data_IF_457381821299
#
_entry.id   IF_457381821299
#
_cell.length_a   1.000
_cell.length_b   1.000
_cell.length_c   1.000
_cell.angle_alpha   90.00
_cell.angle_beta   90.00
_cell.angle_gamma   90.00
#
_symmetry.space_group_name_H-M   'P 1'
#
loop_
_entity.id
_entity.type
_entity.pdbx_description
1 polymer ?
#
# COMPACT_ATOMS: atom_id res chain seq x y z
N UNK A 1 -60.76 -11.15 63.61
CA UNK A 1 -59.77 -11.90 62.35
C UNK A 1 -58.54 -11.07 62.11
N UNK A 2 -57.43 -10.97 63.02
CA UNK A 2 -56.31 -10.15 62.53
C UNK A 2 -55.27 -10.79 61.62
N UNK A 3 -55.31 -10.02 60.52
CA UNK A 3 -54.48 -10.91 59.34
C UNK A 3 -52.57 -10.36 60.23
N UNK A 4 -51.86 -11.04 59.93
CA UNK A 4 -50.66 -10.39 59.96
C UNK A 4 -49.96 -10.93 59.20
N UNK A 5 -49.30 -9.45 58.44
CA UNK A 5 -48.46 -9.18 57.69
C UNK A 5 -46.59 -9.34 57.98
N UNK A 6 -46.24 -10.52 57.59
CA UNK A 6 -44.29 -11.14 57.75
C UNK A 6 -43.55 -9.84 56.68
N UNK A 7 -42.82 -9.04 57.38
CA UNK A 7 -41.92 -8.20 56.89
C UNK A 7 -40.68 -9.19 56.19
N UNK A 8 -40.08 -9.93 55.19
CA UNK A 8 -38.91 -10.47 54.92
C UNK A 8 -37.82 -9.25 54.59
N UNK A 9 -36.85 -9.04 55.67
CA UNK A 9 -35.53 -8.29 55.86
C UNK A 9 -34.36 -9.01 55.01
N UNK A 10 -34.29 -8.75 53.50
CA UNK A 10 -33.28 -9.45 52.85
C UNK A 10 -32.18 -8.48 53.11
N UNK A 11 -30.67 -9.33 53.76
CA UNK A 11 -29.75 -9.17 53.98
C UNK A 11 -28.80 -9.19 52.47
N UNK A 12 -28.49 -7.59 52.24
CA UNK A 12 -27.47 -7.91 50.80
C UNK A 12 -25.93 -8.11 51.57
N UNK A 13 -25.39 -9.42 50.71
CA UNK A 13 -23.94 -10.20 51.51
C UNK A 13 -23.25 -9.11 50.13
N UNK A 14 -22.37 -7.93 50.52
CA UNK A 14 -21.34 -7.15 49.65
C UNK A 14 -20.22 -8.28 49.97
N UNK A 15 -19.94 -9.00 48.56
CA UNK A 15 -18.66 -9.49 48.65
C UNK A 15 -17.71 -8.44 48.44
N UNK A 16 -16.64 -8.93 48.93
CA UNK A 16 -15.13 -7.98 48.51
C UNK A 16 -14.97 -8.04 46.45
N UNK A 17 -14.87 -6.37 46.44
CA UNK A 17 -14.74 -6.61 44.66
C UNK A 17 -13.42 -6.95 44.55
N UNK A 18 -12.69 -8.38 43.72
CA UNK A 18 -11.53 -8.57 43.41
C UNK A 18 -10.81 -7.55 42.63
N UNK A 19 -9.79 -6.93 43.06
CA UNK A 19 -8.97 -5.88 42.56
C UNK A 19 -9.07 -6.20 40.92
N UNK A 20 -9.48 -5.09 40.01
CA UNK A 20 -8.92 -5.60 38.22
C UNK A 20 -7.63 -5.81 38.05
N UNK A 21 -7.75 -6.64 37.63
CA UNK A 21 -6.28 -7.11 37.22
C UNK A 21 -5.78 -6.05 36.28
N UNK A 22 -4.87 -5.29 36.57
CA UNK A 22 -4.10 -4.23 35.78
C UNK A 22 -3.64 -5.12 34.89
N UNK A 23 -4.33 -4.57 33.50
CA UNK A 23 -4.02 -5.33 32.72
C UNK A 23 -2.30 -4.78 32.22
N UNK A 24 -1.40 -5.64 32.03
CA UNK A 24 0.37 -5.20 32.18
C UNK A 24 0.06 -4.86 30.77
N UNK A 25 0.37 -3.45 31.08
CA UNK A 25 0.66 -2.51 29.85
C UNK A 25 2.31 -2.95 29.23
N UNK A 26 1.96 -3.63 27.46
CA UNK A 26 3.23 -4.47 27.29
C UNK A 26 4.34 -3.72 26.83
N UNK A 27 5.50 -4.03 27.60
CA UNK A 27 6.27 -3.44 27.60
C UNK A 27 7.62 -2.91 26.18
N UNK A 28 6.83 -1.90 25.59
CA UNK A 28 7.30 -1.65 24.43
C UNK A 28 8.63 -0.79 24.50
N UNK A 29 9.13 -0.26 25.57
CA UNK A 29 10.49 0.62 25.57
C UNK A 29 11.38 -0.17 25.23
N UNK A 30 12.44 0.79 24.95
CA UNK A 30 14.20 -0.02 24.61
C UNK A 30 13.96 0.07 23.57
N UNK A 31 15.36 -0.34 22.66
CA UNK A 31 15.62 -0.46 21.18
C UNK A 31 15.55 -1.08 20.35
N UNK A 32 14.58 -1.10 19.59
CA UNK A 32 14.61 -2.20 18.93
C UNK A 32 15.19 -2.43 17.18
N UNK A 33 15.79 -3.31 16.03
CA UNK A 33 15.75 -2.58 15.23
C UNK A 33 14.88 -4.17 14.34
N UNK A 34 14.49 -3.61 13.09
CA UNK A 34 13.90 -4.08 12.01
C UNK A 34 14.24 -5.41 11.56
N UNK A 35 13.61 -6.32 11.23
CA UNK A 35 14.31 -7.07 10.09
C UNK A 35 14.23 -6.55 9.15
N UNK A 36 14.82 -6.28 8.25
CA UNK A 36 14.84 -5.58 6.80
C UNK A 36 15.03 -4.05 7.13
N UNK A 37 14.39 -3.14 6.29
CA UNK A 37 14.38 -2.13 6.43
C UNK A 37 15.23 -1.03 6.47
N UNK A 38 16.92 -1.37 7.12
CA UNK A 38 17.65 -0.84 7.57
C UNK A 38 17.04 0.56 8.28
N UNK A 39 16.66 0.25 9.58
CA UNK A 39 15.94 0.94 10.97
C UNK A 39 15.71 0.71 12.20
N UNK A 40 16.50 1.38 13.26
CA UNK A 40 15.93 1.02 14.71
C UNK A 40 15.18 2.25 15.07
N UNK A 41 14.78 1.60 16.01
CA UNK A 41 14.01 2.47 16.96
C UNK A 41 14.44 2.31 18.64
N UNK A 42 13.97 3.16 18.67
CA UNK A 42 14.03 4.21 19.88
C UNK A 42 12.85 4.22 20.72
N UNK A 43 12.46 3.70 22.02
CA UNK A 43 11.01 3.70 22.73
C UNK A 43 11.59 4.15 23.90
N UNK A 44 10.95 5.45 24.24
CA UNK A 44 11.55 5.64 25.98
C UNK A 44 10.57 6.63 26.29
N UNK A 45 10.03 6.48 27.75
CA UNK A 45 8.92 7.73 27.73
C UNK A 45 7.89 8.17 27.21
N UNK A 46 7.10 7.28 26.16
CA UNK A 46 6.31 7.55 25.71
C UNK A 46 6.84 8.18 23.73
N UNK A 47 7.86 7.95 23.76
CA UNK A 47 8.39 8.74 22.60
C UNK A 47 8.86 7.71 21.90
N UNK A 48 8.78 7.04 20.09
CA UNK A 48 9.15 6.69 19.42
C UNK A 48 9.86 7.14 18.47
N UNK A 49 11.15 6.74 18.37
CA UNK A 49 11.95 7.78 17.61
C UNK A 49 12.20 6.45 16.80
N UNK A 50 12.67 6.98 15.29
CA UNK A 50 13.12 6.44 14.15
C UNK A 50 14.85 6.47 14.29
N UNK A 51 15.52 5.74 13.56
CA UNK A 51 16.73 6.17 13.01
C UNK A 51 16.99 5.17 12.13
N UNK A 52 17.37 5.78 10.64
CA UNK A 52 17.49 5.48 9.54
C UNK A 52 19.33 4.86 9.39
N UNK A 53 19.40 3.49 9.38
CA UNK A 53 20.71 3.04 9.31
C UNK A 53 20.95 2.79 8.12
N UNK A 54 22.39 2.71 7.70
CA UNK A 54 23.20 1.98 6.65
C UNK A 54 24.27 1.60 7.51
N UNK A 55 25.35 0.88 6.34
CA UNK A 55 26.63 0.75 7.21
C UNK A 55 27.75 1.60 6.99
N UNK A 56 27.11 2.76 6.16
CA UNK A 56 27.90 4.26 6.38
C UNK A 56 27.40 5.38 7.36
N UNK A 57 26.06 5.23 7.92
CA UNK A 57 24.94 6.39 8.54
C UNK A 57 24.23 5.93 9.41
N UNK A 58 23.82 6.44 10.33
CA UNK A 58 22.77 6.56 11.04
C UNK A 58 22.23 7.97 11.45
N UNK A 59 20.33 8.56 10.30
CA UNK A 59 20.23 10.06 10.25
C UNK A 59 19.14 9.59 11.44
N UNK A 60 18.43 10.59 11.90
CA UNK A 60 17.55 10.55 12.64
C UNK A 60 16.28 10.56 11.91
N UNK A 61 15.34 9.80 12.03
CA UNK A 61 14.46 9.71 10.94
C UNK A 61 12.95 10.51 11.34
N UNK A 62 12.07 9.75 11.41
CA UNK A 62 10.09 10.50 12.29
C UNK A 62 10.33 10.00 13.45
N UNK A 63 9.87 10.83 13.89
CA UNK A 63 9.16 10.80 15.43
C UNK A 63 7.48 10.48 16.10
N UNK A 64 7.07 9.65 16.81
CA UNK A 64 5.33 9.66 16.97
C UNK A 64 5.58 9.84 18.89
N UNK A 65 4.55 9.70 18.94
CA UNK A 65 4.12 10.01 20.34
C UNK A 65 3.10 9.12 20.86
N UNK A 66 3.12 8.65 22.16
CA UNK A 66 2.30 7.25 22.57
C UNK A 66 0.90 7.77 22.95
N UNK A 67 0.27 7.17 22.08
CA UNK A 67 -1.46 7.24 21.94
C UNK A 67 -2.29 6.66 23.00
N UNK A 68 -1.54 5.48 23.05
CA UNK A 68 -2.80 3.99 23.97
C UNK A 68 -1.20 3.14 24.17
N UNK A 69 -2.00 1.91 24.58
CA UNK A 69 -1.15 1.06 24.37
C UNK A 69 -0.40 0.00 23.97
N UNK A 70 0.96 0.24 23.65
CA UNK A 70 2.10 0.21 22.35
C UNK A 70 1.73 0.72 21.17
N UNK A 71 0.70 1.74 21.18
CA UNK A 71 0.42 2.96 19.92
C UNK A 71 1.02 4.12 19.95
N UNK A 72 1.18 4.36 18.60
CA UNK A 72 2.49 6.17 18.60
C UNK A 72 1.70 6.63 17.40
N UNK A 73 1.55 7.90 17.62
CA UNK A 73 0.95 8.24 16.20
C UNK A 73 2.17 9.63 15.80
N UNK A 74 2.41 9.58 14.99
CA UNK A 74 2.85 10.61 14.13
C UNK A 74 2.21 12.01 14.20
N UNK A 75 3.25 13.08 13.55
CA UNK A 75 2.65 14.29 13.68
C UNK A 75 1.37 14.46 12.41
N UNK A 76 2.15 14.16 11.15
CA UNK A 76 1.18 13.90 10.05
C UNK A 76 -0.47 12.82 10.41
N UNK A 77 -0.18 11.80 11.77
CA UNK A 77 -1.87 11.27 11.94
C UNK A 77 -1.55 10.00 11.18
N UNK A 78 -0.59 9.44 11.50
CA UNK A 78 0.01 8.08 10.67
C UNK A 78 -0.17 7.14 12.14
N UNK A 79 -0.75 6.02 12.44
CA UNK A 79 -0.55 4.92 13.66
C UNK A 79 0.06 3.80 13.38
N UNK A 80 1.11 4.34 14.14
CA UNK A 80 2.31 2.76 14.38
C UNK A 80 1.73 1.88 15.73
N UNK A 81 1.58 0.55 15.58
CA UNK A 81 1.39 -0.34 16.63
C UNK A 81 2.52 -1.25 16.79
N UNK A 82 2.77 -0.84 17.98
CA UNK A 82 4.27 -1.77 18.72
C UNK A 82 3.86 -3.26 19.60
N UNK A 83 3.79 -4.26 19.03
CA UNK A 83 3.61 -5.21 19.96
C UNK A 83 4.97 -6.29 20.40
N UNK A 84 4.80 -6.99 21.44
CA UNK A 84 5.78 -7.75 21.88
C UNK A 84 5.90 -9.31 21.74
N UNK A 85 6.24 -10.18 21.17
CA UNK A 85 5.72 -11.39 20.70
C UNK A 85 6.26 -12.25 21.61
N UNK A 86 5.81 -13.12 22.40
CA UNK A 86 6.53 -14.76 22.99
C UNK A 86 7.57 -14.14 23.89
N UNK A 87 8.74 -13.96 23.97
CA UNK A 87 9.69 -13.06 24.37
C UNK A 87 9.88 -11.76 24.40
N UNK A 88 10.59 -10.85 25.57
CA UNK A 88 10.39 -9.46 25.65
C UNK A 88 11.32 -9.13 24.52
N UNK A 89 12.78 -10.11 23.63
CA UNK A 89 13.53 -9.52 22.87
C UNK A 89 12.86 -10.13 21.53
N UNK A 90 11.71 -9.89 21.12
CA UNK A 90 10.77 -10.08 19.88
C UNK A 90 9.61 -8.80 19.78
N UNK A 91 9.64 -8.65 18.89
CA UNK A 91 8.06 -7.59 18.42
C UNK A 91 7.71 -7.88 17.26
N UNK A 92 6.82 -6.91 16.97
CA UNK A 92 6.15 -6.21 15.81
C UNK A 92 5.80 -5.02 15.52
N UNK A 93 6.16 -4.42 14.41
CA UNK A 93 5.67 -2.44 14.36
C UNK A 93 4.71 -3.24 13.32
N UNK A 94 3.46 -2.64 13.47
CA UNK A 94 2.48 -2.18 12.11
C UNK A 94 2.32 -0.79 11.55
N UNK A 95 2.29 -0.50 11.04
CA UNK A 95 1.57 1.09 10.55
C UNK A 95 0.64 0.44 9.67
N UNK A 96 -0.55 1.79 10.51
CA UNK A 96 -1.84 1.74 9.75
C UNK A 96 -2.06 1.55 8.28
N UNK A 97 -2.68 1.20 7.26
CA UNK A 97 -3.02 1.37 6.12
C UNK A 97 -2.25 0.70 5.13
N UNK A 98 -0.90 -0.42 6.00
CA UNK A 98 -0.21 -1.30 5.22
C UNK A 98 -0.51 -2.58 5.53
N UNK A 99 -0.11 -3.33 4.61
CA UNK A 99 -0.63 -4.97 5.22
C UNK A 99 0.78 -5.88 5.87
N UNK A 100 0.43 -6.35 6.67
CA UNK A 100 1.44 -7.54 7.41
C UNK A 100 2.49 -5.87 8.45
N UNK A 101 3.11 -6.90 9.27
CA UNK A 101 4.01 -6.53 10.07
C UNK A 101 5.79 -6.32 9.84
N UNK A 102 6.55 -5.36 10.01
CA UNK A 102 7.68 -5.81 10.28
C UNK A 102 8.10 -6.04 11.36
N UNK A 103 8.65 -7.54 11.40
CA UNK A 103 9.52 -8.07 12.57
C UNK A 103 10.29 -6.87 13.28
N UNK A 104 10.51 -7.16 14.70
CA UNK A 104 11.42 -6.25 15.18
C UNK A 104 12.04 -7.30 16.26
N UNK A 105 13.31 -6.55 16.07
CA UNK A 105 14.56 -7.85 17.76
C UNK A 105 15.05 -6.53 18.55
N UNK A 106 14.76 -6.66 19.79
CA UNK A 106 15.43 -6.04 20.58
C UNK A 106 16.83 -6.11 20.60
N UNK A 107 17.77 -4.54 20.60
CA UNK A 107 19.19 -4.86 21.26
C UNK A 107 19.33 -3.79 22.32
N UNK A 108 20.45 -4.00 23.03
CA UNK A 108 20.73 -3.60 23.97
C UNK A 108 20.72 -1.91 24.00
N UNK A 109 21.42 -1.56 22.80
CA UNK A 109 21.73 0.19 22.96
C UNK A 109 21.62 0.57 21.47
N UNK A 110 21.66 1.56 21.38
CA UNK A 110 21.54 2.23 19.77
C UNK A 110 23.07 2.09 18.97
N UNK A 111 23.08 1.45 17.59
CA UNK A 111 24.65 1.40 17.23
C UNK A 111 25.16 2.62 17.38
N UNK A 112 26.32 2.39 17.61
CA UNK A 112 27.93 3.35 17.49
C UNK A 112 27.52 4.40 16.61
N UNK A 113 26.97 4.11 15.57
CA UNK A 113 26.87 5.71 14.47
C UNK A 113 25.78 6.29 14.81
N UNK A 114 24.90 5.79 15.87
CA UNK A 114 23.45 6.60 15.91
C UNK A 114 24.25 7.17 17.05
N UNK A 115 25.04 7.60 17.52
CA UNK A 115 25.62 8.13 18.77
C UNK A 115 26.34 9.43 18.47
N UNK A 116 27.03 9.22 17.11
CA UNK A 116 27.92 10.11 16.42
C UNK A 116 27.35 11.34 15.68
N UNK A 117 27.86 12.46 15.56
CA UNK A 117 27.27 13.34 14.55
C UNK A 117 27.39 12.40 12.97
N UNK A 118 25.84 12.79 12.59
CA UNK A 118 25.94 12.93 11.32
C UNK A 118 26.88 13.35 10.35
N UNK A 119 27.72 11.92 9.35
CA UNK A 119 28.17 12.61 7.94
C UNK A 119 27.55 13.78 7.78
N UNK A 120 28.91 14.48 7.15
CA UNK A 120 28.06 15.91 6.45
C UNK A 120 28.62 16.25 5.35
N UNK A 121 28.16 17.46 4.17
CA UNK A 121 28.72 17.44 3.14
C UNK A 121 28.21 16.71 1.52
N UNK A 122 28.72 16.94 0.69
CA UNK A 122 28.27 16.53 -0.55
C UNK A 122 28.65 14.89 -0.63
N UNK A 123 30.48 14.89 -0.38
CA UNK A 123 30.88 13.20 -0.19
C UNK A 123 29.70 12.12 0.59
N UNK A 124 29.51 12.87 1.76
CA UNK A 124 28.97 11.91 2.85
C UNK A 124 27.18 11.82 2.50
N UNK A 125 26.75 12.66 1.55
CA UNK A 125 25.26 12.37 1.04
C UNK A 125 25.53 11.74 -0.10
N UNK A 126 26.46 11.89 -0.75
CA UNK A 126 26.45 10.88 -2.24
C UNK A 126 27.02 9.30 -1.32
N UNK A 127 27.06 9.11 -0.59
CA UNK A 127 27.71 7.77 0.19
C UNK A 127 26.57 7.13 0.81
N UNK A 128 25.71 7.84 1.85
CA UNK A 128 24.62 7.72 2.26
C UNK A 128 23.34 7.79 0.80
N UNK A 129 23.06 8.00 -0.37
CA UNK A 129 22.44 7.77 -1.03
C UNK A 129 22.47 6.54 -1.45
N UNK A 130 24.06 6.00 -2.35
CA UNK A 130 24.30 4.84 -2.63
C UNK A 130 23.98 3.60 -1.99
N UNK A 131 24.79 3.81 -0.57
CA UNK A 131 24.71 2.75 0.35
C UNK A 131 23.22 2.80 0.82
N UNK A 132 22.03 3.60 0.77
CA UNK A 132 20.76 3.29 0.96
C UNK A 132 20.29 2.50 -0.46
N UNK A 133 20.27 2.91 -1.29
CA UNK A 133 19.95 1.97 -2.25
C UNK A 133 20.51 0.43 -2.42
N UNK A 134 21.83 0.45 -1.87
CA UNK A 134 22.70 -0.83 -2.01
C UNK A 134 21.91 -1.92 -0.83
N UNK A 135 21.37 -1.40 0.15
CA UNK A 135 21.13 -2.13 1.32
C UNK A 135 19.70 -2.66 1.05
N UNK A 136 18.87 -1.81 0.23
CA UNK A 136 17.14 -1.61 0.48
C UNK A 136 16.74 -1.95 -1.14
N UNK A 137 17.05 -1.29 -2.48
CA UNK A 137 16.27 -1.79 -3.31
C UNK A 137 16.24 -2.95 -4.21
N UNK A 138 15.88 -4.04 -4.09
CA UNK A 138 15.82 -5.12 -4.73
C UNK A 138 15.44 -5.56 -6.14
N UNK A 139 15.39 -4.87 -6.79
CA UNK A 139 15.23 -4.82 -8.47
C UNK A 139 16.03 -4.59 -9.70
N UNK A 140 17.29 -4.56 -8.76
CA UNK A 140 18.58 -4.19 -9.83
C UNK A 140 18.88 -5.16 -10.63
N UNK A 141 18.90 -6.40 -10.39
CA UNK A 141 19.33 -7.40 -11.34
C UNK A 141 17.98 -7.96 -12.07
N UNK A 142 16.67 -7.76 -11.46
CA UNK A 142 15.76 -7.83 -12.37
C UNK A 142 15.80 -7.00 -13.15
N UNK A 143 16.21 -5.67 -13.39
CA UNK A 143 16.49 -4.38 -14.30
C UNK A 143 17.29 -4.32 -14.98
N UNK A 144 18.31 -5.48 -14.92
CA UNK A 144 19.33 -5.38 -15.68
C UNK A 144 20.46 -4.13 -15.23
N UNK A 145 20.84 -3.83 -13.79
CA UNK A 145 21.03 -2.20 -13.41
C UNK A 145 22.73 -3.01 -12.72
N UNK A 146 23.53 -2.74 -12.81
CA UNK A 146 24.56 -2.41 -12.39
C UNK A 146 24.69 -1.46 -11.30
N UNK A 147 24.46 -1.92 -10.09
CA UNK A 147 24.52 -0.52 -9.24
C UNK A 147 26.00 -0.11 -8.49
N UNK A 148 26.73 -1.34 -8.79
CA UNK A 148 28.23 -0.76 -8.76
C UNK A 148 28.82 0.06 -9.69
N UNK A 149 28.51 -0.55 -10.58
CA UNK A 149 29.25 0.66 -11.79
C UNK A 149 28.76 1.99 -12.37
N UNK A 150 27.45 1.86 -11.70
CA UNK A 150 27.15 3.32 -11.53
C UNK A 150 27.69 4.08 -10.20
N UNK A 151 28.08 3.56 -9.47
CA UNK A 151 28.67 4.43 -7.95
C UNK A 151 30.08 4.42 -8.34
N UNK A 152 30.72 3.86 -9.46
CA UNK A 152 32.68 4.11 -10.26
C UNK A 152 32.08 4.91 -11.16
N UNK A 153 31.09 5.46 -12.04
CA UNK A 153 30.80 6.29 -13.24
C UNK A 153 30.76 7.88 -12.23
N UNK A 154 29.79 7.67 -11.05
CA UNK A 154 29.69 8.64 -10.93
C UNK A 154 30.04 9.38 -9.46
N UNK A 155 30.87 8.74 -8.48
CA UNK A 155 31.34 9.06 -7.92
C UNK A 155 32.35 10.03 -7.84
N UNK A 156 32.99 9.69 -9.18
CA UNK A 156 34.28 10.39 -8.93
C UNK A 156 33.91 12.41 -9.36
N UNK A 157 32.79 12.39 -10.20
CA UNK A 157 31.91 13.41 -10.30
C UNK A 157 31.84 14.30 -8.80
N UNK A 158 32.10 13.72 -7.64
CA UNK A 158 31.63 14.49 -6.33
C UNK A 158 32.90 14.61 -5.80
N UNK A 159 32.65 15.84 -5.28
CA UNK A 159 33.99 16.29 -4.41
C UNK A 159 33.30 17.53 -3.30
N UNK A 160 34.20 17.46 -2.74
CA UNK A 160 34.09 18.61 -1.49
C UNK A 160 33.31 20.12 -1.60
N UNK A 161 33.09 20.39 -3.05
CA UNK A 161 32.57 21.57 -3.12
C UNK A 161 31.82 21.77 -4.03
N UNK A 162 31.42 20.36 -3.88
CA UNK A 162 29.97 20.11 -5.19
C UNK A 162 28.60 20.31 -4.78
N UNK A 163 28.38 21.77 -5.53
CA UNK A 163 26.87 22.17 -5.26
C UNK A 163 25.44 20.98 -5.29
N UNK A 164 24.42 21.63 -4.38
CA UNK A 164 23.50 21.10 -4.06
C UNK A 164 22.99 20.65 -5.44
N UNK A 165 22.66 21.99 -6.48
CA UNK A 165 22.41 21.07 -7.76
C UNK A 165 22.86 20.43 -8.25
N UNK A 166 24.12 20.52 -8.54
CA UNK A 166 24.75 19.63 -8.87
C UNK A 166 25.13 18.02 -8.60
N UNK A 167 24.48 17.94 -7.14
CA UNK A 167 24.66 16.66 -6.17
C UNK A 167 23.07 16.44 -6.69
N UNK A 168 21.99 16.84 -7.03
CA UNK A 168 20.14 16.09 -7.32
C UNK A 168 20.80 16.02 -8.95
N UNK A 169 21.15 16.66 -9.64
CA UNK A 169 21.39 16.03 -10.89
C UNK A 169 22.05 14.82 -11.11
N UNK A 170 23.06 14.79 -10.37
CA UNK A 170 23.96 13.27 -10.16
C UNK A 170 23.14 12.18 -9.58
N UNK A 171 22.73 12.17 -8.30
CA UNK A 171 21.34 11.70 -8.31
C UNK A 171 20.26 11.15 -9.05
N UNK A 172 19.46 12.10 -9.96
CA UNK A 172 18.31 11.83 -10.86
C UNK A 172 18.94 11.11 -11.66
N UNK A 173 20.26 11.27 -12.33
CA UNK A 173 20.93 10.21 -12.84
C UNK A 173 20.90 9.25 -13.03
N UNK A 174 21.60 8.92 -11.17
CA UNK A 174 21.96 7.41 -11.25
C UNK A 174 21.32 6.87 -11.14
N UNK A 175 19.44 7.50 -10.83
CA UNK A 175 18.38 6.74 -10.65
C UNK A 175 17.76 6.49 -11.82
N UNK A 176 17.70 7.62 -13.02
CA UNK A 176 17.02 7.61 -14.20
C UNK A 176 16.90 6.60 -15.19
N UNK A 177 18.16 5.32 -15.02
CA UNK A 177 17.85 4.24 -15.40
C UNK A 177 16.89 2.71 -15.01
N UNK A 178 16.27 2.87 -13.63
CA UNK A 178 15.87 2.44 -12.96
C UNK A 178 14.43 2.19 -13.32
N UNK A 179 14.08 3.53 -14.48
CA UNK A 179 12.28 3.34 -14.53
C UNK A 179 10.97 3.10 -13.41
N UNK A 180 11.29 3.55 -12.32
CA UNK A 180 10.89 2.82 -11.09
C UNK A 180 10.08 4.20 -10.60
N UNK A 181 8.74 3.84 -10.52
CA UNK A 181 7.62 5.45 -10.14
C UNK A 181 7.79 5.11 -8.72
N UNK A 182 8.27 4.63 -7.75
CA UNK A 182 8.53 4.14 -6.82
C UNK A 182 9.73 4.87 -6.01
N UNK A 183 10.61 5.64 -7.11
CA UNK A 183 12.05 6.01 -6.44
C UNK A 183 11.82 7.41 -7.46
N UNK A 184 12.30 8.47 -6.21
CA UNK A 184 12.46 9.47 -6.19
C UNK A 184 13.88 10.55 -5.61
N UNK A 185 14.11 11.40 -6.23
CA UNK A 185 15.12 12.11 -6.02
C UNK A 185 14.41 13.65 -5.71
N UNK A 186 14.44 13.78 -3.90
CA UNK A 186 13.63 15.02 -3.34
C UNK A 186 14.58 16.14 -2.81
N UNK A 187 14.09 16.89 -3.07
CA UNK A 187 15.32 18.59 -2.87
C UNK A 187 13.89 19.73 -2.55
N UNK A 188 13.23 20.12 -1.48
CA UNK A 188 12.30 20.81 -1.40
C UNK A 188 11.24 20.12 -2.03
N UNK A 189 10.87 21.08 -3.19
CA UNK A 189 9.75 21.27 -4.22
C UNK A 189 9.72 20.19 -5.69
N UNK A 190 11.36 20.15 -5.54
CA UNK A 190 12.13 19.76 -6.86
C UNK A 190 12.19 18.46 -7.04
N UNK A 191 11.30 17.69 -7.30
CA UNK A 191 11.47 15.91 -7.64
C UNK A 191 11.60 15.44 -8.13
N UNK A 192 12.82 14.83 -8.41
CA UNK A 192 12.65 13.89 -10.04
C UNK A 192 12.16 12.44 -9.93
N UNK A 193 10.89 12.09 -10.71
CA UNK A 193 10.93 10.45 -10.96
C UNK A 193 11.00 10.13 -11.99
N UNK A 194 11.03 8.87 -12.34
CA UNK A 194 10.42 8.22 -13.33
C UNK A 194 9.98 7.05 -13.39
N UNK A 195 8.88 7.05 -14.76
CA UNK A 195 8.19 6.13 -14.90
C UNK A 195 8.42 4.74 -16.00
N UNK A 196 7.95 3.88 -15.67
CA UNK A 196 7.76 2.56 -16.90
C UNK A 196 7.68 2.99 -18.38
N UNK A 197 8.71 3.22 -19.50
CA UNK A 197 8.68 3.50 -20.85
C UNK A 197 7.15 3.23 -20.85
N UNK A 198 6.74 3.98 -22.19
CA UNK A 198 5.25 4.06 -22.41
C UNK A 198 3.67 4.00 -21.32
N UNK A 199 4.13 4.28 -20.25
CA UNK A 199 3.29 4.22 -19.36
C UNK A 199 3.18 5.47 -18.88
N UNK A 200 1.86 6.19 -18.23
CA UNK A 200 2.44 7.30 -17.27
C UNK A 200 1.48 6.97 -16.00
N UNK A 201 1.75 8.60 -15.19
CA UNK A 201 1.34 8.22 -13.86
C UNK A 201 0.14 9.07 -14.18
N UNK A 202 -1.03 8.46 -12.91
CA UNK A 202 -2.30 8.80 -13.10
C UNK A 202 -2.39 10.49 -12.16
N UNK A 203 -2.82 11.14 -13.23
CA UNK A 203 -2.90 12.96 -12.78
C UNK A 203 -4.34 13.00 -12.18
N UNK A 204 -4.35 13.93 -11.57
CA UNK A 204 -5.87 14.56 -11.52
C UNK A 204 -6.61 15.37 -12.79
N UNK A 205 -5.64 15.76 -13.82
CA UNK A 205 -6.47 16.15 -15.19
C UNK A 205 -6.71 14.98 -15.81
N UNK A 206 -5.85 13.51 -15.60
CA UNK A 206 -5.76 12.52 -16.62
C UNK A 206 -7.03 11.48 -16.32
N UNK A 207 -7.31 11.72 -14.71
CA UNK A 207 -8.49 11.31 -13.89
C UNK A 207 -9.91 11.65 -14.82
N UNK A 208 -9.64 13.04 -14.76
CA UNK A 208 -10.94 14.18 -14.95
C UNK A 208 -11.16 13.90 -16.12
N UNK A 209 -10.43 13.89 -17.38
CA UNK A 209 -10.53 13.05 -18.81
C UNK A 209 -11.42 12.29 -19.00
N UNK A 210 -10.52 11.18 -18.39
CA UNK A 210 -10.93 9.83 -18.11
C UNK A 210 -12.53 9.59 -17.82
N UNK A 211 -12.65 10.05 -16.61
CA UNK A 211 -13.59 10.15 -16.05
C UNK A 211 -14.89 11.12 -16.83
N UNK A 212 -14.97 11.67 -16.87
CA UNK A 212 -15.70 12.42 -18.30
C UNK A 212 -16.11 11.95 -19.53
N UNK A 213 -15.17 11.06 -19.79
CA UNK A 213 -15.02 9.78 -20.79
C UNK A 213 -16.13 9.28 -21.11
N UNK A 214 -15.87 8.42 -19.76
CA UNK A 214 -16.59 7.09 -19.31
C UNK A 214 -17.75 7.17 -19.20
N UNK A 215 -18.08 8.34 -18.01
CA UNK A 215 -20.01 8.88 -17.95
C UNK A 215 -20.56 9.27 -18.60
N UNK A 216 -19.95 9.72 -20.06
CA UNK A 216 -20.54 10.35 -21.18
C UNK A 216 -20.94 9.28 -22.48
N UNK A 217 -20.03 8.28 -21.97
CA UNK A 217 -19.81 7.24 -23.35
C UNK A 217 -20.32 6.09 -23.22
N UNK A 218 -19.56 5.37 -22.00
CA UNK A 218 -19.57 3.68 -21.48
C UNK A 218 -20.95 3.77 -20.61
N UNK A 219 -21.01 4.89 -19.46
CA UNK A 219 -22.16 4.83 -18.83
C UNK A 219 -23.50 5.59 -19.11
N UNK A 220 -23.51 5.91 -20.60
CA UNK A 220 -24.85 6.72 -20.76
C UNK A 220 -26.11 6.31 -20.76
N UNK A 221 -25.94 4.79 -20.96
CA UNK A 221 -27.61 4.04 -20.38
C UNK A 221 -27.53 3.51 -19.11
N UNK A 222 -26.68 3.76 -18.42
CA UNK A 222 -26.56 3.22 -16.63
C UNK A 222 -27.61 3.56 -15.99
N UNK A 223 -28.31 3.47 -15.22
CA UNK A 223 -28.84 3.48 -14.01
C UNK A 223 -27.98 3.65 -12.72
N UNK A 224 -28.41 4.19 -11.58
CA UNK A 224 -28.18 4.68 -10.14
C UNK A 224 -26.23 4.45 -10.67
N UNK A 225 -26.02 5.88 -11.47
CA UNK A 225 -24.82 6.21 -11.16
C UNK A 225 -24.80 7.20 -10.28
N UNK A 226 -23.51 6.57 -9.34
CA UNK A 226 -23.39 7.89 -8.43
C UNK A 226 -21.57 7.69 -8.03
N UNK A 227 -21.37 8.57 -7.50
CA UNK A 227 -20.08 8.57 -6.67
C UNK A 227 -19.95 8.67 -5.13
N UNK A 228 -19.04 8.13 -4.54
CA UNK A 228 -18.93 7.40 -2.92
C UNK A 228 -17.71 7.89 -2.52
N UNK A 229 -16.95 8.02 -1.57
CA UNK A 229 -15.68 8.12 -0.80
C UNK A 229 -15.00 9.65 -1.17
N UNK A 230 -16.02 10.33 -1.80
CA UNK A 230 -14.98 11.46 -2.24
C UNK A 230 -14.86 11.21 -3.92
N UNK A 231 -15.44 11.21 -4.27
CA UNK A 231 -15.24 10.87 -5.75
C UNK A 231 -14.43 9.63 -6.21
N UNK A 232 -13.11 9.31 -5.28
CA UNK A 232 -12.51 7.95 -5.64
C UNK A 232 -13.42 6.67 -5.96
N UNK A 233 -14.43 6.39 -5.65
CA UNK A 233 -15.84 5.65 -6.11
C UNK A 233 -16.72 5.79 -6.94
N UNK A 234 -16.94 5.47 -8.09
CA UNK A 234 -18.04 5.53 -8.50
C UNK A 234 -18.70 4.33 -8.96
N UNK A 235 -19.93 4.14 -8.80
CA UNK A 235 -20.52 2.99 -9.43
C UNK A 235 -21.94 3.39 -10.36
N UNK A 236 -22.14 2.19 -10.82
CA UNK A 236 -23.32 2.34 -11.74
C UNK A 236 -23.94 1.06 -12.49
N UNK A 237 -25.50 0.67 -12.53
CA UNK A 237 -26.23 -0.53 -13.03
C UNK A 237 -26.05 -0.39 -14.61
N UNK A 238 -25.53 -1.54 -14.73
CA UNK A 238 -25.65 -1.08 -16.55
C UNK A 238 -26.45 -2.44 -17.05
N UNK A 239 -27.07 -1.93 -18.24
CA UNK A 239 -27.71 -2.72 -18.87
C UNK A 239 -27.38 -4.02 -19.09
N UNK A 240 -28.44 -5.20 -18.74
CA UNK A 240 -28.05 -6.53 -18.61
C UNK A 240 -27.37 -7.26 -17.74
N UNK A 241 -28.02 -6.38 -16.54
CA UNK A 241 -27.57 -7.21 -15.22
C UNK A 241 -25.91 -7.03 -14.84
N UNK A 242 -25.09 -6.57 -15.41
CA UNK A 242 -23.43 -6.08 -14.59
C UNK A 242 -23.93 -4.79 -13.73
N UNK A 243 -22.77 -4.76 -13.06
CA UNK A 243 -22.28 -3.75 -12.28
C UNK A 243 -21.06 -2.78 -12.83
N UNK A 244 -20.86 -1.69 -12.82
CA UNK A 244 -19.74 -1.10 -12.76
C UNK A 244 -18.80 -0.13 -11.23
N UNK A 245 -17.75 -1.01 -11.02
CA UNK A 245 -17.14 -0.16 -10.07
C UNK A 245 -15.73 0.59 -10.64
N UNK A 246 -15.47 1.79 -10.39
CA UNK A 246 -14.41 2.35 -10.54
C UNK A 246 -13.62 3.00 -9.48
N UNK A 247 -12.63 2.43 -9.05
CA UNK A 247 -11.91 3.07 -8.42
C UNK A 247 -10.90 3.48 -8.79
N UNK A 248 -10.40 4.69 -8.03
CA UNK A 248 -9.17 6.03 -8.97
C UNK A 248 -8.32 5.87 -7.72
N UNK A 249 -8.29 5.13 -6.85
CA UNK A 249 -7.36 5.17 -5.54
C UNK A 249 -7.25 4.36 -4.25
N UNK A 250 -6.78 4.17 -3.59
CA UNK A 250 -6.77 3.34 -2.28
C UNK A 250 -6.69 4.71 -0.98
N UNK A 251 -7.47 5.65 -0.88
CA UNK A 251 -7.12 6.41 0.17
C UNK A 251 -7.96 7.58 -0.26
N UNK A 252 -8.16 8.92 0.33
CA UNK A 252 -8.86 10.37 0.22
C UNK A 252 -10.30 9.97 0.17
N UNK A 253 -10.69 8.99 0.89
CA UNK A 253 -11.61 8.53 0.99
C UNK A 253 -12.81 9.65 2.02
N UNK A 254 -12.01 10.00 2.83
CA UNK A 254 -12.68 10.74 4.24
C UNK A 254 -11.87 11.83 3.87
N UNK A 255 -11.19 12.54 2.85
CA UNK A 255 -10.61 13.87 2.52
C UNK A 255 -9.22 13.63 2.80
N UNK A 256 -8.50 14.36 2.09
CA UNK A 256 -6.73 14.65 2.34
C UNK A 256 -6.75 14.40 3.78
N UNK A 257 -5.51 13.87 4.52
CA UNK A 257 -5.02 13.56 5.56
C UNK A 257 -6.14 13.27 6.75
N UNK A 258 -6.84 12.68 6.31
CA UNK A 258 -7.65 11.73 7.02
C UNK A 258 -6.75 10.40 7.10
N UNK A 259 -6.98 10.33 9.09
CA UNK A 259 -6.43 9.32 9.75
C UNK A 259 -6.70 7.76 8.81
N UNK A 260 -6.32 6.71 8.88
CA UNK A 260 -6.92 5.39 8.17
C UNK A 260 -8.14 4.73 8.98
N UNK A 261 -8.39 5.10 9.97
CA UNK A 261 -9.52 4.54 10.34
C UNK A 261 -11.14 5.72 10.05
N UNK A 262 -10.71 6.75 9.35
CA UNK A 262 -11.80 7.33 9.16
C UNK A 262 -11.81 7.06 7.34
N UNK A 263 -11.08 6.71 6.65
CA UNK A 263 -11.04 6.26 5.17
C UNK A 263 -11.71 4.97 5.54
N UNK A 264 -11.57 3.92 6.55
CA UNK A 264 -12.18 2.47 6.29
C UNK A 264 -13.20 3.23 6.70
N UNK A 265 -13.88 3.68 7.49
CA UNK A 265 -15.63 3.80 7.79
C UNK A 265 -15.87 4.54 6.77
N UNK A 266 -15.34 5.36 5.94
CA UNK A 266 -16.31 5.81 5.02
C UNK A 266 -16.15 4.94 3.65
N UNK A 267 -15.22 3.89 3.45
CA UNK A 267 -15.05 2.97 2.56
C UNK A 267 -16.37 1.63 2.71
N UNK A 268 -16.47 1.26 4.31
CA UNK A 268 -17.39 0.54 4.49
C UNK A 268 -19.15 1.39 4.15
N UNK A 269 -19.00 2.23 4.63
CA UNK A 269 -20.19 3.29 3.95
C UNK A 269 -20.50 3.05 2.05
N UNK A 270 -19.79 3.14 1.33
CA UNK A 270 -19.36 2.75 0.02
C UNK A 270 -20.15 1.74 -0.47
N UNK A 271 -19.46 0.71 0.09
CA UNK A 271 -19.52 -0.71 -0.04
C UNK A 271 -20.33 -1.03 0.49
N UNK A 272 -21.43 -0.82 1.62
CA UNK A 272 -22.28 -0.90 1.99
C UNK A 272 -24.14 -0.49 1.19
N UNK A 273 -23.27 0.01 0.24
CA UNK A 273 -24.71 1.18 -0.46
C UNK A 273 -24.08 0.64 -1.62
N UNK A 274 -23.03 0.16 -2.53
CA UNK A 274 -22.30 -0.02 -3.93
C UNK A 274 -22.68 -1.98 -3.76
N UNK A 275 -23.08 -2.57 -2.75
CA UNK A 275 -22.60 -3.72 -2.51
C UNK A 275 -23.73 -4.53 -1.77
N UNK A 276 -24.76 -3.88 -1.61
CA UNK A 276 -25.80 -4.33 -0.89
C UNK A 276 -26.92 -5.64 -1.50
N UNK A 277 -27.43 -6.32 -0.46
CA UNK A 277 -27.75 -7.62 -0.37
C UNK A 277 -28.63 -7.73 -1.71
N UNK A 278 -29.48 -7.10 -2.28
CA UNK A 278 -30.20 -7.02 -2.85
C UNK A 278 -29.38 -6.82 -4.45
N UNK A 279 -28.63 -6.03 -4.84
CA UNK A 279 -28.21 -6.33 -5.80
C UNK A 279 -27.11 -7.12 -5.91
N UNK A 280 -26.42 -7.49 -5.14
CA UNK A 280 -25.00 -8.90 -4.76
C UNK A 280 -25.80 -10.16 -5.67
N UNK A 281 -26.97 -9.68 -4.99
CA UNK A 281 -27.95 -11.17 -5.56
C UNK A 281 -28.50 -10.78 -6.75
N UNK A 282 -28.79 -9.82 -7.45
CA UNK A 282 -28.89 -9.58 -8.58
C UNK A 282 -27.78 -9.41 -10.30
N UNK A 283 -26.99 -9.17 -9.52
CA UNK A 283 -25.77 -8.91 -10.57
C UNK A 283 -25.01 -10.43 -11.43
N UNK A 284 -25.30 -9.97 -12.58
CA UNK A 284 -24.82 -11.48 -13.84
C UNK A 284 -23.36 -11.39 -13.44
N UNK A 285 -22.62 -9.87 -13.47
CA UNK A 285 -21.25 -9.44 -13.29
C UNK A 285 -20.29 -8.23 -12.81
N UNK A 286 -19.66 -8.23 -12.58
CA UNK A 286 -19.25 -7.10 -11.77
C UNK A 286 -18.14 -6.74 -12.65
N UNK A 287 -17.97 -5.56 -13.31
CA UNK A 287 -16.60 -4.94 -14.36
C UNK A 287 -16.37 -4.17 -12.88
N UNK A 288 -14.60 -3.90 -12.63
CA UNK A 288 -13.99 -3.25 -11.53
C UNK A 288 -12.96 -2.55 -12.49
N UNK A 289 -12.93 -0.77 -12.72
CA UNK A 289 -11.97 -0.62 -13.41
C UNK A 289 -11.32 0.14 -12.27
N UNK A 290 -9.41 -0.50 -12.78
CA UNK A 290 -8.81 0.28 -12.29
C UNK A 290 -7.80 0.93 -13.09
N UNK A 291 -8.18 1.49 -14.40
CA UNK A 291 -7.14 1.66 -15.67
C UNK A 291 -6.48 3.53 -14.90
N UNK A 292 -6.86 3.86 -14.23
CA UNK A 292 -6.89 4.89 -13.48
C UNK A 292 -6.20 5.15 -12.02
N UNK A 293 -5.98 4.53 -11.38
CA UNK A 293 -5.71 4.19 -10.30
C UNK A 293 -4.57 4.52 -9.81
N UNK A 294 -4.01 5.67 -8.91
CA UNK A 294 -2.87 6.17 -8.58
C UNK A 294 -2.36 5.51 -6.59
N UNK A 295 -2.78 4.02 -6.58
CA UNK A 295 -2.68 3.74 -5.28
C UNK A 295 -3.15 4.15 -3.90
N UNK A 296 -2.17 3.69 -2.92
CA UNK A 296 -3.08 4.48 -1.54
C UNK A 296 -2.27 3.27 -0.50
N UNK A 297 -3.30 3.22 0.36
CA UNK A 297 -3.03 2.00 1.34
C UNK A 297 -3.59 0.08 0.45
N UNK A 298 -2.71 -0.46 1.20
CA UNK A 298 -2.74 -1.68 0.62
C UNK A 298 -3.69 -2.63 1.54
N UNK A 299 -3.68 -2.29 2.65
CA UNK A 299 -5.27 -2.66 3.49
C UNK A 299 -6.77 -2.24 3.14
N UNK A 300 -6.23 -1.24 2.79
CA UNK A 300 -8.47 -0.54 1.94
C UNK A 300 -8.28 -1.42 0.65
N UNK A 301 -7.37 -2.20 -0.30
CA UNK A 301 -7.44 -2.66 -1.16
C UNK A 301 -7.73 -4.37 -0.89
N UNK A 302 -7.48 -4.47 0.17
CA UNK A 302 -7.71 -6.16 0.73
C UNK A 302 -9.18 -6.18 1.24
N UNK A 303 -9.33 -5.26 2.05
CA UNK A 303 -10.21 -4.92 2.63
C UNK A 303 -11.76 -4.98 1.81
N UNK A 304 -11.86 -4.79 0.35
CA UNK A 304 -12.54 -4.23 -0.99
C UNK A 304 -12.52 -5.45 -1.38
N UNK A 305 -11.44 -6.24 -1.78
CA UNK A 305 -11.04 -7.61 -1.94
C UNK A 305 -12.08 -8.52 -1.10
N UNK A 306 -11.88 -8.27 0.33
CA UNK A 306 -12.98 -9.28 1.04
C UNK A 306 -14.78 -8.73 1.14
N UNK A 307 -14.91 -7.70 0.05
CA UNK A 307 -16.49 -7.74 -0.15
C UNK A 307 -16.77 -8.76 -1.48
N UNK A 308 -15.72 -9.49 -2.27
CA UNK A 308 -15.70 -10.40 -3.15
C UNK A 308 -15.78 -11.36 -3.41
N UNK A 309 -15.62 -12.03 -2.32
CA UNK A 309 -15.05 -13.59 -1.37
C UNK A 309 -16.34 -14.14 -0.99
N UNK A 310 -16.50 -15.15 -0.57
CA UNK A 310 -17.32 -16.18 0.43
C UNK A 310 -16.42 -16.91 1.27
N UNK A 311 -15.17 -17.06 0.79
CA UNK A 311 -13.89 -18.06 0.95
C UNK A 311 -12.40 -17.24 1.54
N UNK A 312 -12.20 -17.57 2.34
CA UNK A 312 -10.55 -16.90 2.79
C UNK A 312 -9.58 -17.48 1.89
N UNK A 313 -8.72 -16.24 1.19
CA UNK A 313 -7.76 -17.15 0.28
C UNK A 313 -6.04 -16.13 0.63
N UNK A 314 -5.47 -16.61 0.29
CA UNK A 314 -3.88 -15.74 0.34
C UNK A 314 -4.16 -15.43 -1.21
N UNK A 315 -3.85 -13.61 -1.24
CA UNK A 315 -3.94 -13.03 -1.98
C UNK A 315 -2.45 -12.83 -2.93
N UNK A 316 -1.25 -13.00 -2.02
CA UNK A 316 0.42 -12.80 -1.87
C UNK A 316 1.13 -13.26 -1.17
N UNK A 317 2.29 -13.06 -0.63
CA UNK A 317 3.19 -12.51 0.16
C UNK A 317 4.16 -11.28 -0.14
N UNK A 318 5.02 -10.52 0.75
CA UNK A 318 5.89 -9.84 0.71
C UNK A 318 7.15 -10.12 2.03
N UNK A 319 7.72 -9.99 1.38
CA UNK A 319 9.13 -9.82 1.74
C UNK A 319 10.25 -8.64 1.85
N UNK A 320 11.16 -7.96 2.67
CA UNK A 320 12.03 -7.39 2.54
C UNK A 320 13.45 -7.56 2.55
N UNK A 321 14.21 -6.71 1.47
CA UNK A 321 15.81 -6.94 2.19
C UNK A 321 16.32 -6.81 3.43
N UNK A 322 17.29 -7.92 3.75
CA UNK A 322 17.52 -8.05 5.75
C UNK A 322 19.12 -8.25 5.71
N UNK A 323 19.41 -7.55 4.48
CA UNK A 323 21.12 -8.46 4.68
C UNK A 323 21.70 -6.58 3.98
N UNK A 324 22.26 -6.41 4.81
CA UNK A 324 23.22 -4.98 4.05
C UNK A 324 24.32 -5.28 2.75
N UNK A 325 25.14 -6.45 3.01
CA UNK A 325 26.32 -6.91 2.19
C UNK A 325 25.61 -8.15 1.19
N UNK A 326 24.39 -8.56 1.37
CA UNK A 326 24.05 -9.91 0.56
C UNK A 326 22.85 -9.85 -0.05
N UNK A 327 22.76 -9.36 -1.16
CA UNK A 327 21.63 -8.98 -2.17
C UNK A 327 20.19 -9.93 -1.89
N UNK A 328 20.75 -11.15 -1.61
CA UNK A 328 20.16 -12.55 -1.80
C UNK A 328 19.06 -12.86 -0.51
N UNK A 329 19.60 -12.24 0.87
CA UNK A 329 18.93 -12.26 1.92
C UNK A 329 17.56 -11.16 1.97
N UNK A 330 16.68 -11.89 2.47
CA UNK A 330 15.06 -11.33 2.42
C UNK A 330 14.86 -11.92 3.79
N UNK A 331 14.05 -11.03 4.71
CA UNK A 331 12.91 -11.39 5.48
C UNK A 331 12.49 -12.65 4.99
N UNK A 332 11.64 -13.19 5.67
CA UNK A 332 10.74 -14.38 5.68
C UNK A 332 9.57 -13.81 4.84
N UNK A 333 8.77 -14.72 3.71
CA UNK A 333 8.13 -13.84 2.97
C UNK A 333 6.83 -14.18 4.14
N UNK A 334 6.12 -12.87 4.46
CA UNK A 334 4.81 -12.58 5.00
C UNK A 334 3.50 -13.08 4.31
N UNK A 335 2.69 -14.07 4.54
CA UNK A 335 1.59 -14.11 3.57
C UNK A 335 0.76 -13.37 3.84
N UNK A 336 -0.44 -12.75 2.68
CA UNK A 336 -1.21 -11.62 3.24
C UNK A 336 -2.84 -12.40 2.44
N UNK A 337 -3.95 -12.39 3.43
CA UNK A 337 -4.72 -13.16 3.21
C UNK A 337 -6.03 -12.20 2.70
N UNK A 338 -6.88 -12.59 2.10
CA UNK A 338 -8.42 -11.89 1.99
C UNK A 338 -9.23 -12.55 2.82
N UNK A 339 -9.92 -11.90 3.99
CA UNK A 339 -10.41 -12.70 4.33
C UNK A 339 -12.14 -11.73 3.97
N UNK A 340 -13.51 -12.97 4.19
CA UNK A 340 -14.36 -12.17 3.57
C UNK A 340 -15.27 -11.25 4.47
N UNK A 341 -15.76 -10.15 4.01
CA UNK A 341 -16.52 -8.92 4.64
C UNK A 341 -17.42 -9.39 5.23
N UNK A 342 -18.10 -8.99 6.39
CA UNK A 342 -18.77 -8.82 7.38
C UNK A 342 -20.60 -8.82 7.11
N UNK A 343 -20.16 -7.75 6.06
CA UNK A 343 -21.50 -7.22 4.89
C UNK A 343 -21.41 -8.00 3.67
N UNK A 344 -22.77 -7.65 3.24
CA UNK A 344 -22.95 -8.47 1.83
C UNK A 344 -21.62 -8.33 0.69
N UNK A 345 -21.83 -9.26 0.11
CA UNK A 345 -20.95 -9.98 -0.92
C UNK A 345 -21.12 -10.64 -2.05
N UNK A 346 -20.11 -9.88 -3.28
CA UNK A 346 -20.70 -10.69 -4.86
C UNK A 346 -19.34 -11.32 -4.84
N UNK A 347 -19.84 -12.62 -5.27
CA UNK A 347 -19.18 -13.91 -5.72
C UNK A 347 -19.02 -14.26 -7.26
N UNK A 348 -19.75 -13.55 -7.89
CA UNK A 348 -20.35 -13.77 -9.09
C UNK A 348 -18.84 -13.37 -9.89
N UNK A 349 -19.45 -13.60 -11.55
CA UNK A 349 -17.93 -13.43 -12.42
C UNK A 349 -17.45 -11.79 -12.34
N UNK A 350 -16.22 -11.52 -12.33
CA UNK A 350 -15.37 -10.14 -11.96
C UNK A 350 -14.35 -9.93 -13.55
N UNK A 351 -14.33 -8.74 -13.90
CA UNK A 351 -13.65 -8.19 -15.11
C UNK A 351 -13.00 -6.91 -14.63
N UNK A 352 -12.08 -7.41 -14.46
CA UNK A 352 -11.35 -6.29 -14.42
C UNK A 352 -10.25 -5.62 -15.23
N UNK A 353 -10.74 -4.20 -15.25
CA UNK A 353 -9.64 -3.42 -16.14
C UNK A 353 -8.63 -2.79 -15.62
N UNK A 354 -7.31 -2.91 -15.97
CA UNK A 354 -6.16 -2.43 -16.25
C UNK A 354 -5.10 -1.71 -17.33
N UNK A 355 -4.77 -1.09 -16.40
CA UNK A 355 -3.79 0.03 -17.58
C UNK A 355 -2.35 0.21 -16.96
N UNK A 356 -1.42 1.13 -18.00
CA UNK A 356 0.12 1.35 -17.27
C UNK A 356 -0.31 2.86 -16.16
N UNK A 357 -1.31 3.31 -16.59
CA UNK A 357 -1.86 3.51 -14.68
C UNK A 357 -2.38 3.57 -13.86
N UNK A 358 -2.41 2.10 -13.70
CA UNK A 358 -2.48 0.93 -12.62
C UNK A 358 -1.37 1.06 -11.57
N UNK A 359 -1.15 1.44 -10.01
CA UNK A 359 -0.29 1.92 -9.93
C UNK A 359 -0.18 1.43 -8.26
N UNK A 360 0.58 1.02 -7.54
CA UNK A 360 1.31 0.75 -6.10
C UNK A 360 0.22 -0.06 -5.72
N UNK A 361 -1.05 0.24 -4.52
CA UNK A 361 -1.99 -0.56 -4.30
C UNK A 361 -3.08 -0.92 -5.09
N UNK A 362 -2.97 -0.01 -6.89
CA UNK A 362 -4.21 -0.40 -7.48
C UNK A 362 -3.49 -2.08 -8.08
N UNK A 363 -2.07 -2.16 -7.99
CA UNK A 363 -1.29 -3.89 -8.24
C UNK A 363 -1.79 -4.43 -7.47
N UNK A 364 -1.59 -3.69 -6.01
CA UNK A 364 -1.63 -5.09 -5.06
C UNK A 364 -3.18 -5.48 -5.47
N UNK A 365 -3.82 -4.82 -5.15
CA UNK A 365 -4.98 -5.39 -5.20
C UNK A 365 -5.63 -5.69 -6.51
N UNK A 366 -5.32 -5.93 -7.65
CA UNK A 366 -5.10 -5.95 -8.85
C UNK A 366 -5.08 -7.84 -8.91
N UNK A 367 -3.36 -7.46 -7.96
CA UNK A 367 -2.63 -8.60 -7.72
C UNK A 367 -3.30 -10.27 -6.66
N UNK A 368 -4.45 -9.48 -5.47
CA UNK A 368 -4.91 -10.29 -4.77
C UNK A 368 -6.42 -10.53 -4.90
N UNK A 369 -6.81 -10.04 -6.39
CA UNK A 369 -7.61 -10.80 -7.12
C UNK A 369 -7.64 -11.40 -8.25
N UNK A 370 -5.91 -11.82 -8.07
CA UNK A 370 -5.60 -13.19 -9.26
C UNK A 370 -6.01 -14.42 -8.43
N UNK A 371 -5.65 -14.72 -7.09
CA UNK A 371 -6.20 -15.84 -7.01
C UNK A 371 -7.32 -15.40 -6.05
N UNK A 372 -8.22 -14.99 -6.67
CA UNK A 372 -9.66 -15.02 -5.89
C UNK A 372 -10.44 -16.38 -5.74
N UNK A 373 -11.15 -16.86 -5.30
CA UNK A 373 -12.37 -17.54 -5.66
C UNK A 373 -13.03 -17.02 -6.39
N UNK A 374 -13.73 -17.87 -7.50
CA UNK A 374 -14.58 -17.43 -8.61
C UNK A 374 -13.63 -17.02 -9.87
N UNK A 375 -14.46 -16.41 -10.88
CA UNK A 375 -13.99 -16.42 -11.92
C UNK A 375 -13.67 -14.44 -11.94
N UNK A 376 -12.60 -14.76 -12.54
CA UNK A 376 -11.32 -13.10 -12.17
C UNK A 376 -11.41 -12.71 -13.93
N UNK A 377 -11.50 -11.63 -14.92
CA UNK A 377 -10.30 -11.84 -15.85
C UNK A 377 -9.88 -10.17 -16.06
N UNK A 378 -8.82 -10.23 -16.09
CA UNK A 378 -7.81 -8.68 -16.45
C UNK A 378 -8.28 -8.22 -18.02
N UNK A 379 -8.30 -7.16 -18.60
CA UNK A 379 -8.78 -6.37 -19.56
C UNK A 379 -8.00 -5.35 -19.40
N UNK A 380 -7.22 -5.11 -20.70
CA UNK A 380 -6.63 -3.82 -21.04
C UNK A 380 -4.83 -4.08 -21.08
N UNK A 381 -4.17 -3.52 -20.51
CA UNK A 381 -2.81 -3.55 -20.79
C UNK A 381 -2.40 -3.72 -19.36
N UNK A 382 -0.89 -4.54 -19.29
CA UNK A 382 -0.10 -4.44 -18.26
C UNK A 382 0.08 -3.14 -16.94
N UNK A 383 -0.22 -3.47 -15.94
CA UNK A 383 0.08 -2.57 -14.62
C UNK A 383 1.72 -1.66 -14.82
N UNK A 384 1.27 -1.05 -14.13
CA UNK A 384 2.92 0.07 -14.21
C UNK A 384 4.05 -0.56 -13.30
N UNK A 385 3.89 -1.97 -12.45
CA UNK A 385 5.16 -2.60 -12.35
C UNK A 385 5.63 -1.65 -11.12
N UNK A 386 5.03 -1.24 -10.22
CA UNK A 386 5.52 -1.03 -8.77
C UNK A 386 4.67 -1.06 -7.64
N UNK A 387 5.22 -2.46 -6.82
CA UNK A 387 4.40 -2.54 -5.92
C UNK A 387 4.27 -2.39 -4.05
N UNK A 388 5.78 -2.04 -4.25
CA UNK A 388 6.40 -1.38 -2.61
C UNK A 388 5.44 -0.36 -1.65
N UNK A 389 5.34 -0.60 -0.55
CA UNK A 389 5.60 0.47 0.43
C UNK A 389 7.03 1.29 -0.01
N UNK A 390 7.06 2.35 -0.56
CA UNK A 390 8.17 3.35 -0.31
C UNK A 390 8.88 4.23 0.77
N UNK A 391 10.07 3.28 1.18
CA UNK A 391 11.02 4.26 1.74
C UNK A 391 11.35 5.58 2.14
N UNK A 392 11.02 6.65 2.56
CA UNK A 392 12.02 7.82 2.37
C UNK A 392 12.98 7.76 2.78
N UNK A 393 14.37 7.97 2.67
CA UNK A 393 15.43 7.97 3.07
C UNK A 393 16.21 9.55 2.96
N UNK A 394 16.40 10.03 4.35
CA UNK A 394 16.79 11.33 4.69
C UNK A 394 18.58 11.23 3.97
N UNK A 395 18.89 12.46 4.08
CA UNK A 395 20.09 12.27 3.15
C UNK A 395 20.83 13.75 4.10
N UNK A 396 22.14 13.13 4.26
CA UNK A 396 22.97 14.15 5.27
C UNK A 396 22.77 15.74 4.98
N UNK A 397 22.79 16.15 3.48
CA UNK A 397 22.40 17.64 3.13
C UNK A 397 20.88 18.16 3.04
N UNK A 398 20.21 17.46 3.73
CA UNK A 398 18.56 17.89 3.74
C UNK A 398 17.97 17.14 2.55
N UNK A 399 18.28 16.90 1.54
CA UNK A 399 17.82 16.02 0.25
C UNK A 399 16.97 14.27 1.14
N UNK A 400 16.07 14.28 -0.16
CA UNK A 400 15.89 12.62 0.33
C UNK A 400 15.81 12.21 -0.94
N UNK A 401 15.93 10.73 -0.67
CA UNK A 401 15.81 9.95 -1.52
C UNK A 401 14.83 8.64 -1.39
N UNK A 402 13.37 8.56 -2.50
CA UNK A 402 12.37 7.83 -2.05
C UNK A 402 12.90 6.17 -2.57
N UNK A 403 12.52 5.16 -1.94
CA UNK A 403 12.76 3.83 -2.72
C UNK A 403 11.86 2.68 -1.96
N UNK A 404 11.47 1.53 -3.06
CA UNK A 404 11.19 0.21 -2.98
C UNK A 404 11.72 -0.65 -1.96
N UNK A 405 11.68 -1.53 -0.80
CA UNK A 405 12.60 -2.22 -0.47
C UNK A 405 11.61 -3.78 -0.42
N UNK A 406 10.50 -3.80 -0.35
CA UNK A 406 9.69 -4.66 -0.61
C UNK A 406 9.43 -5.62 -1.54
N UNK A 407 9.38 -7.11 -1.98
CA UNK A 407 8.74 -7.45 -3.14
C UNK A 407 7.62 -8.33 -2.79
N UNK A 408 6.60 -8.06 -3.54
CA UNK A 408 5.08 -8.77 -3.45
C UNK A 408 5.09 -10.19 -4.48
N UNK A 409 4.77 -11.35 -4.04
CA UNK A 409 5.07 -12.34 -4.29
C UNK A 409 3.67 -13.02 -4.24
N UNK A 410 3.87 -14.01 -5.83
CA UNK A 410 2.85 -14.32 -6.47
C UNK A 410 2.83 -15.73 -5.39
N UNK A 411 1.42 -16.44 -5.52
CA UNK A 411 1.97 -17.89 -4.94
C UNK A 411 3.23 -18.75 -5.49
N UNK A 412 4.30 -18.40 -7.06
CA UNK A 412 5.07 -19.45 -7.66
C UNK A 412 6.03 -18.84 -7.00
N UNK A 413 6.09 -17.57 -6.27
CA UNK A 413 7.19 -16.90 -5.99
C UNK A 413 7.74 -15.99 -6.61
N UNK A 414 7.30 -15.29 -7.73
CA UNK A 414 7.31 -14.44 -9.02
C UNK A 414 7.05 -12.97 -8.27
N UNK A 415 7.80 -11.84 -8.70
CA UNK A 415 6.81 -10.47 -8.51
C UNK A 415 6.52 -10.15 -9.60
N UNK A 416 5.72 -8.81 -10.19
CA UNK A 416 5.99 -8.33 -11.17
C UNK A 416 6.13 -6.72 -10.93
N UNK A 417 6.83 -6.96 -10.51
CA UNK A 417 8.00 -5.58 -10.49
C UNK A 417 8.54 -5.81 -12.08
N UNK A 418 8.62 -3.89 -12.36
CA UNK A 418 9.42 -3.41 -13.25
C UNK A 418 8.28 -3.85 -14.71
N UNK A 419 7.68 -5.04 -14.37
CA UNK A 419 6.96 -5.53 -15.56
C UNK A 419 5.08 -4.95 -15.50
N UNK A 420 4.89 -5.20 -14.27
CA UNK A 420 3.52 -4.89 -14.73
C UNK A 420 2.72 -6.37 -14.53
N UNK A 421 1.60 -6.61 -14.11
CA UNK A 421 0.30 -7.85 -14.06
C UNK A 421 -0.19 -7.65 -15.28
N UNK A 422 -0.01 -8.64 -16.43
CA UNK A 422 -0.63 -8.52 -17.35
C UNK A 422 -1.73 -8.77 -17.12
N UNK A 423 -2.36 -8.82 -18.69
CA UNK A 423 -3.91 -8.98 -18.55
C UNK A 423 -3.87 -9.94 -19.26
N UNK A 424 -5.58 -10.73 -18.93
CA UNK A 424 -5.79 -12.18 -20.09
C UNK A 424 -5.83 -11.62 -21.38
N UNK A 425 -6.27 -10.52 -21.61
CA UNK A 425 -7.20 -9.89 -22.76
C UNK A 425 -6.21 -8.53 -23.31
N UNK A 426 -5.65 -8.34 -23.87
CA UNK A 426 -4.68 -7.34 -24.16
C UNK A 426 -5.86 -6.40 -25.16
N UNK A 427 -6.23 -5.26 -24.65
CA UNK A 427 -6.47 -3.80 -25.36
C UNK A 427 -6.13 -2.94 -25.48
N UNK A 428 -6.30 -1.69 -26.36
CA UNK A 428 -6.26 -0.73 -25.89
C UNK A 428 -6.73 0.15 -24.87
N UNK A 429 -5.70 0.93 -24.14
CA UNK A 429 -6.54 1.95 -23.19
C UNK A 429 -6.23 3.34 -23.28
N UNK A 430 -7.32 4.01 -23.21
CA UNK A 430 -7.88 4.98 -23.41
C UNK A 430 -6.74 6.31 -24.25
N UNK A 431 -6.50 5.69 -25.52
CA UNK A 431 -5.30 5.97 -26.68
C UNK A 431 -6.20 7.49 -27.48
N UNK A 432 -5.81 8.37 -28.01
CA UNK A 432 -6.01 9.07 -29.00
C UNK A 432 -7.22 8.31 -29.68
N UNK A 433 -6.68 7.66 -30.45
CA UNK A 433 -7.39 7.16 -31.44
C UNK A 433 -9.05 6.24 -30.63
N UNK A 434 -8.89 5.99 -29.41
CA UNK A 434 -10.33 5.49 -29.01
C UNK A 434 -10.67 6.48 -28.18
N UNK A 435 -10.28 7.89 -27.97
CA UNK A 435 -10.74 9.12 -27.42
C UNK A 435 -11.56 10.08 -29.06
N UNK A 436 -10.98 9.88 -29.90
CA UNK A 436 -11.00 10.13 -31.30
C UNK A 436 -12.46 9.77 -31.67
N UNK A 437 -12.22 8.06 -31.59
CA UNK A 437 -13.57 7.40 -32.65
C UNK A 437 -14.67 7.21 -31.09
N UNK A 438 -14.38 7.79 -30.43
CA UNK A 438 -15.46 7.46 -28.94
C UNK A 438 -16.10 6.04 -28.70
N UNK A 439 -14.31 5.19 -28.72
CA UNK A 439 -14.62 3.74 -28.34
C UNK A 439 -13.82 3.57 -26.96
N UNK A 440 -14.05 2.63 -26.26
CA UNK A 440 -13.68 2.16 -24.96
C UNK A 440 -13.69 0.60 -25.43
N UNK A 441 -12.27 0.13 -25.86
CA UNK A 441 -12.27 -1.56 -26.28
C UNK A 441 -12.21 -2.35 -25.13
N UNK A 442 -11.67 -2.01 -24.09
CA UNK A 442 -11.46 -2.40 -23.10
C UNK A 442 -12.85 -3.04 -21.71
N UNK A 443 -13.59 -1.55 -22.27
CA UNK A 443 -14.76 -1.84 -21.45
C UNK A 443 -16.10 -2.80 -22.23
N UNK A 444 -16.19 -2.59 -23.49
CA UNK A 444 -16.82 -3.48 -24.25
C UNK A 444 -16.33 -4.98 -24.11
N UNK A 445 -14.81 -5.34 -24.25
CA UNK A 445 -14.52 -6.68 -24.11
C UNK A 445 -15.05 -7.13 -22.97
N UNK A 446 -15.62 -6.19 -21.65
CA UNK A 446 -15.65 -6.78 -20.34
C UNK A 446 -16.84 -7.31 -20.10
N UNK A 447 -17.79 -6.52 -20.63
CA UNK A 447 -19.08 -6.65 -21.41
C UNK A 447 -19.36 -8.06 -22.07
N UNK A 448 -18.73 -8.31 -22.77
CA UNK A 448 -18.76 -9.87 -23.64
C UNK A 448 -18.45 -10.75 -22.81
N UNK A 449 -17.04 -10.54 -22.40
CA UNK A 449 -16.18 -11.58 -21.30
C UNK A 449 -17.79 -11.98 -20.18
N UNK A 450 -18.30 -11.05 -19.91
CA UNK A 450 -19.52 -11.36 -18.42
C UNK A 450 -20.96 -11.84 -18.90
N UNK A 451 -21.21 -11.33 -20.59
CA UNK A 451 -22.45 -12.14 -20.62
C UNK A 451 -22.13 -13.14 -21.66
N UNK A 452 -21.28 -13.73 -21.89
CA UNK A 452 -21.06 -15.01 -22.74
C UNK A 452 -21.07 -16.20 -21.20
N UNK A 453 -21.07 -15.72 -19.76
CA UNK A 453 -21.70 -17.21 -18.95
C UNK A 453 -22.58 -17.18 -18.11
N UNK A 454 -23.45 -16.25 -18.55
CA UNK A 454 -24.85 -15.59 -17.96
C UNK A 454 -25.97 -16.91 -19.11
N UNK A 455 -25.38 -17.85 -20.13
CA UNK A 455 -25.78 -18.53 -20.55
C UNK A 455 -25.81 -19.91 -20.59
N UNK A 456 -25.27 -20.42 -19.01
CA UNK A 456 -24.92 -21.95 -18.79
C UNK A 456 -25.04 -21.99 -17.75
N UNK A 457 -26.61 -21.83 -17.58
CA UNK A 457 -26.65 -22.60 -16.34
C UNK A 457 -28.58 -23.26 -16.86
N UNK A 458 -28.44 -23.90 -17.73
CA UNK A 458 -29.63 -25.43 -17.99
C UNK A 458 -29.56 -25.97 -17.89
#
# INVERSE_FOLDING_TARGET
>A
MRMFTATAVALALVGPAAPAATAHQPDTDGIWRTDGYGTVLSIRNGTFQEYQTTAVSCLKGDSAQRTGPGTYTTPDGTVLTVRTRGSRDRGSLRVDGSVGDRNLRRIPELPDACTRPAPEGPLAAFDVFWQSFEENYPFFSAKGIDWHALRDQYRPRVHAKTTRDELHAVFSEMVKPLYDAHVAVEDGDRVFAQVRPGTVLPTQELDTKVKKFIVAHDLKDARNLQDFANGRITYADLPGGQGYLRISGFGGYAGDGAPYAAQLAELDRALDTVLDQERTRRLKGLVIDVRINGGGSDALGIHIAGHLTDTPYRAYSRRARNHSADPTRHTRPQPVYVTPAQGPRYTGPVAVLTGGSTVSAGETFTQALMDRPGRTVRIGQPTQGVFSDVMRRKLPNGMAAWLPNEEFLTRSGRTFDGTGIPPHLTEPVFTEDEFDKRKDSAFGRALNVLRDHGGTTS
#
